data_IF_315256353013
#
_entry.id   IF_315256353013
#
_cell.length_a   1.000
_cell.length_b   1.000
_cell.length_c   1.000
_cell.angle_alpha   90.00
_cell.angle_beta   90.00
_cell.angle_gamma   90.00
#
_symmetry.space_group_name_H-M   'P 1'
#
loop_
_entity.id
_entity.type
_entity.pdbx_description
1 polymer ?
#
# COMPACT_ATOMS: atom_id res chain seq x y z
N UNK A 1 13.23 36.91 -11.28
CA UNK A 1 13.99 37.64 -9.73
C UNK A 1 14.77 36.70 -9.66
N UNK A 2 15.74 36.87 -9.48
CA UNK A 2 16.29 35.72 -8.67
C UNK A 2 16.21 35.54 -7.22
N UNK A 3 16.98 33.75 -7.19
CA UNK A 3 16.58 33.75 -5.60
C UNK A 3 17.80 34.03 -4.88
N UNK A 4 17.23 34.60 -3.38
CA UNK A 4 18.28 35.41 -2.67
C UNK A 4 18.06 34.85 -1.09
N UNK A 5 18.87 35.12 0.03
CA UNK A 5 18.79 34.41 1.14
C UNK A 5 17.36 34.72 2.03
N UNK A 6 16.59 36.16 1.10
CA UNK A 6 15.56 37.19 1.69
C UNK A 6 14.63 36.73 1.08
N UNK A 7 14.32 36.38 -0.46
CA UNK A 7 13.18 36.03 -0.70
C UNK A 7 13.16 33.97 -1.08
N UNK A 8 13.89 33.82 -0.55
CA UNK A 8 13.76 32.15 -0.49
C UNK A 8 12.68 31.49 0.05
N UNK A 9 12.27 32.13 1.03
CA UNK A 9 11.23 31.53 1.96
C UNK A 9 9.56 32.06 0.93
N UNK A 10 9.17 33.02 0.54
CA UNK A 10 8.32 33.39 -0.48
C UNK A 10 8.69 32.49 -1.86
N UNK A 11 9.76 32.44 -2.11
CA UNK A 11 9.56 31.51 -3.33
C UNK A 11 9.29 30.22 -2.89
N UNK A 12 9.84 29.62 -1.58
CA UNK A 12 9.52 28.25 -1.45
C UNK A 12 7.43 28.24 -1.30
N UNK A 13 7.49 29.21 -0.54
CA UNK A 13 5.88 28.68 -0.22
C UNK A 13 5.00 29.14 -1.69
N UNK A 14 4.98 30.12 -2.50
CA UNK A 14 4.81 30.24 -4.15
C UNK A 14 5.03 29.50 -4.74
N UNK A 15 6.25 27.90 -4.68
CA UNK A 15 6.48 27.36 -5.20
C UNK A 15 5.66 26.15 -5.16
N UNK A 16 5.34 26.58 -3.86
CA UNK A 16 4.49 24.89 -2.89
C UNK A 16 2.90 25.06 -3.40
N UNK A 17 2.37 26.84 -3.34
CA UNK A 17 1.09 26.71 -3.85
C UNK A 17 1.22 26.38 -5.49
N UNK A 18 1.72 26.40 -6.32
CA UNK A 18 2.12 26.53 -7.25
C UNK A 18 1.78 24.90 -7.79
N UNK A 19 2.62 24.05 -7.10
CA UNK A 19 2.83 22.60 -7.25
C UNK A 19 1.45 21.71 -6.74
N UNK A 20 0.99 22.73 -5.99
CA UNK A 20 -0.47 21.42 -4.96
C UNK A 20 -1.93 22.07 -5.46
N UNK A 21 -1.76 23.29 -5.95
CA UNK A 21 -2.86 23.81 -6.74
C UNK A 21 -2.75 24.52 -8.13
N UNK A 22 -2.15 25.26 -8.31
CA UNK A 22 -2.61 26.36 -9.39
C UNK A 22 -2.46 25.06 -10.79
N UNK A 23 -1.06 24.41 -10.84
CA UNK A 23 -0.84 23.25 -11.93
C UNK A 23 -1.47 22.29 -11.84
N UNK A 24 -2.14 22.00 -11.02
CA UNK A 24 -3.25 20.91 -11.36
C UNK A 24 -4.77 21.24 -10.83
N UNK A 25 -5.39 22.67 -11.05
CA UNK A 25 -6.07 23.53 -10.94
C UNK A 25 -7.56 22.70 -11.64
N UNK A 26 -7.29 22.81 -12.99
CA UNK A 26 -8.36 21.99 -14.06
C UNK A 26 -8.46 20.78 -13.70
N UNK A 27 -8.09 20.10 -13.50
CA UNK A 27 -8.14 18.49 -12.99
C UNK A 27 -8.59 17.80 -11.89
N UNK A 28 -8.25 19.00 -10.27
CA UNK A 28 -8.78 19.38 -8.89
C UNK A 28 -10.06 18.88 -9.27
N UNK A 29 -10.67 20.62 -9.96
CA UNK A 29 -11.74 21.17 -10.07
C UNK A 29 -13.07 20.32 -10.25
N UNK A 30 -12.35 19.72 -11.32
CA UNK A 30 -12.83 17.92 -12.30
C UNK A 30 -13.23 17.21 -11.37
N UNK A 31 -12.38 16.44 -10.97
CA UNK A 31 -12.02 15.13 -9.55
C UNK A 31 -12.74 15.62 -8.47
N UNK A 32 -12.80 17.08 -7.59
CA UNK A 32 -13.59 17.74 -6.96
C UNK A 32 -15.62 17.94 -6.82
N UNK A 33 -15.66 17.67 -7.92
CA UNK A 33 -17.04 18.31 -8.37
C UNK A 33 -17.73 16.89 -8.50
N UNK A 34 -16.56 15.75 -9.51
CA UNK A 34 -17.24 14.22 -9.42
C UNK A 34 -17.34 13.85 -7.99
N UNK A 35 -16.78 14.01 -6.95
CA UNK A 35 -16.39 13.79 -5.82
C UNK A 35 -17.45 14.19 -5.33
N UNK A 36 -17.34 15.43 -4.73
CA UNK A 36 -18.83 15.68 -4.47
C UNK A 36 -20.41 15.88 -4.63
N UNK A 37 -20.15 15.08 -6.10
CA UNK A 37 -21.62 14.88 -6.33
C UNK A 37 -22.10 12.94 -5.55
N UNK A 38 -21.35 12.37 -5.32
CA UNK A 38 -21.08 11.08 -4.68
C UNK A 38 -21.12 11.17 -3.33
N UNK A 39 -20.19 11.76 -2.94
CA UNK A 39 -19.76 11.74 -1.30
C UNK A 39 -20.36 12.96 -0.30
N UNK A 40 -20.70 14.35 -1.25
CA UNK A 40 -21.13 15.30 -0.97
C UNK A 40 -21.76 15.90 0.57
N UNK A 41 -22.13 16.17 1.18
CA UNK A 41 -22.96 16.85 2.26
C UNK A 41 -22.18 17.05 3.45
N UNK A 42 -23.00 17.47 4.33
CA UNK A 42 -22.53 18.08 5.83
C UNK A 42 -21.46 17.50 6.18
N UNK A 43 -21.79 15.85 6.04
CA UNK A 43 -20.68 14.99 6.94
C UNK A 43 -19.44 15.14 6.35
N UNK A 44 -18.97 15.52 4.89
CA UNK A 44 -17.47 15.63 4.80
C UNK A 44 -16.98 16.37 5.77
N UNK A 45 -17.41 17.66 5.79
CA UNK A 45 -17.09 18.78 6.73
C UNK A 45 -16.10 18.47 8.05
N UNK A 46 -17.19 17.24 8.55
CA UNK A 46 -17.02 16.75 9.88
C UNK A 46 -15.72 15.68 10.41
N UNK A 47 -14.90 15.14 8.87
CA UNK A 47 -13.82 14.72 9.28
C UNK A 47 -12.44 15.48 8.62
N UNK A 48 -11.21 15.37 9.83
CA UNK A 48 -9.81 15.62 9.78
C UNK A 48 -9.49 14.65 8.23
N UNK A 49 -8.66 15.58 7.44
CA UNK A 49 -7.70 14.81 6.79
C UNK A 49 -7.59 13.53 6.87
N UNK A 50 -6.77 13.05 7.94
CA UNK A 50 -6.37 11.88 7.94
C UNK A 50 -7.61 11.03 8.50
N UNK A 51 -8.75 11.26 9.01
CA UNK A 51 -10.09 10.23 8.99
C UNK A 51 -10.40 10.54 7.56
N UNK A 52 -10.39 11.51 6.84
CA UNK A 52 -10.83 10.55 5.33
C UNK A 52 -9.92 9.88 4.38
N UNK A 53 -8.67 10.22 4.79
CA UNK A 53 -7.74 9.28 4.17
C UNK A 53 -8.24 8.02 4.78
N UNK A 54 -8.52 7.42 5.86
CA UNK A 54 -8.34 6.32 6.50
C UNK A 54 -9.86 5.58 5.80
N UNK A 55 -11.12 6.77 5.54
CA UNK A 55 -12.26 6.03 5.28
C UNK A 55 -12.13 5.39 4.09
N UNK A 56 -11.35 6.53 3.03
CA UNK A 56 -11.13 6.26 1.19
C UNK A 56 -10.03 4.79 1.15
N UNK A 57 -9.13 5.22 1.94
CA UNK A 57 -7.97 4.21 1.55
C UNK A 57 -7.81 3.19 2.30
N UNK A 58 -8.89 2.74 3.56
CA UNK A 58 -8.45 1.91 4.42
C UNK A 58 -7.20 2.18 5.41
N UNK A 59 -7.34 1.27 6.56
CA UNK A 59 -6.45 1.49 8.14
C UNK A 59 -5.27 1.24 7.90
N UNK A 60 -3.88 1.76 8.60
CA UNK A 60 -2.52 1.04 8.12
C UNK A 60 -2.33 -0.34 9.31
N UNK A 61 -3.27 -0.27 10.27
CA UNK A 61 -3.20 -1.79 11.42
C UNK A 61 -3.60 -2.92 10.62
N UNK A 62 -2.73 -4.03 10.73
CA UNK A 62 -3.21 -5.18 9.89
C UNK A 62 -3.49 -6.45 10.81
N UNK A 63 -4.62 -6.82 11.11
CA UNK A 63 -4.71 -7.52 12.70
C UNK A 63 -4.92 -9.01 12.06
N UNK A 64 -4.04 -10.14 11.32
CA UNK A 64 -4.10 -10.89 10.45
C UNK A 64 -4.81 -12.63 11.27
N UNK A 65 -4.84 -11.94 12.53
CA UNK A 65 -5.97 -13.02 13.90
C UNK A 65 -6.88 -13.02 12.85
N UNK A 66 -7.83 -11.87 13.37
CA UNK A 66 -8.55 -11.39 13.02
C UNK A 66 -8.92 -11.98 11.39
N UNK A 67 -8.18 -11.90 10.30
CA UNK A 67 -8.31 -12.35 9.02
C UNK A 67 -8.56 -13.71 9.18
N UNK A 68 -7.86 -14.43 9.94
CA UNK A 68 -7.66 -15.78 9.87
C UNK A 68 -8.74 -16.46 10.60
N UNK A 69 -9.37 -15.62 11.72
CA UNK A 69 -10.67 -15.74 12.22
C UNK A 69 -12.19 -16.06 10.94
N UNK A 70 -11.69 -15.11 10.22
CA UNK A 70 -12.92 -14.74 9.32
C UNK A 70 -12.84 -15.49 8.07
N UNK A 71 -11.72 -16.07 7.84
CA UNK A 71 -11.09 -16.76 6.80
C UNK A 71 -11.54 -18.38 6.75
N UNK A 72 -12.50 -18.06 5.19
CA UNK A 72 -13.42 -19.21 4.57
C UNK A 72 -12.24 -20.19 3.82
N UNK A 73 -13.10 -21.81 3.87
CA UNK A 73 -12.21 -22.79 2.95
C UNK A 73 -13.23 -23.37 2.43
N UNK A 74 -12.75 -23.49 0.60
CA UNK A 74 -13.29 -24.26 -0.14
C UNK A 74 -13.14 -26.10 0.10
N UNK A 75 -13.49 -26.96 -0.07
CA UNK A 75 -13.45 -28.41 0.13
C UNK A 75 -12.52 -28.63 -1.20
N UNK A 76 -11.44 -29.52 -0.42
CA UNK A 76 -11.47 -30.27 0.36
C UNK A 76 -10.69 -29.82 1.48
N UNK A 77 -10.43 -28.81 1.30
CA UNK A 77 -9.43 -27.81 1.92
C UNK A 77 -10.48 -27.34 3.96
N UNK A 78 -9.86 -27.73 5.03
CA UNK A 78 -10.82 -26.90 6.03
C UNK A 78 -9.44 -26.25 6.89
N UNK A 79 -10.03 -25.43 7.85
CA UNK A 79 -8.91 -24.89 8.91
C UNK A 79 -8.37 -26.09 9.91
N UNK A 80 -8.63 -27.87 9.48
CA UNK A 80 -7.95 -28.53 10.05
C UNK A 80 -6.90 -29.18 9.10
N UNK A 81 -7.19 -28.64 7.82
CA UNK A 81 -5.68 -29.34 7.19
C UNK A 81 -4.13 -29.15 7.63
N UNK A 82 -3.00 -29.61 7.40
CA UNK A 82 -2.14 -29.40 7.69
C UNK A 82 -1.34 -28.17 7.16
N UNK A 83 -1.78 -28.11 5.88
CA UNK A 83 -1.87 -27.32 4.85
C UNK A 83 -1.65 -25.57 5.02
N UNK A 84 -3.48 -25.88 5.53
CA UNK A 84 -4.03 -24.48 6.23
C UNK A 84 -3.25 -24.18 7.39
N UNK A 85 -3.08 -25.24 8.11
CA UNK A 85 -2.35 -24.96 9.83
C UNK A 85 -1.08 -24.33 9.23
N UNK A 86 -0.21 -24.47 8.21
CA UNK A 86 1.22 -24.01 7.94
C UNK A 86 0.97 -22.60 7.30
N UNK A 87 0.05 -23.15 6.25
CA UNK A 87 -0.20 -21.25 5.69
C UNK A 87 -0.09 -20.58 6.90
N UNK A 88 -0.74 -20.80 7.67
CA UNK A 88 -0.98 -19.17 9.16
C UNK A 88 0.01 -19.29 10.48
N UNK A 89 0.47 -20.24 9.98
CA UNK A 89 2.00 -20.11 10.50
C UNK A 89 3.26 -19.49 9.56
N UNK A 90 3.07 -19.49 8.44
CA UNK A 90 3.96 -18.85 8.16
C UNK A 90 3.49 -17.46 7.80
N UNK A 91 2.48 -16.90 7.74
CA UNK A 91 1.84 -15.68 7.60
C UNK A 91 2.12 -15.01 9.05
N UNK A 92 1.45 -15.94 9.49
CA UNK A 92 1.96 -14.93 11.46
C UNK A 92 3.22 -14.55 11.54
N UNK A 93 4.47 -15.77 10.79
CA UNK A 93 5.78 -15.36 11.06
C UNK A 93 6.28 -14.18 10.23
N UNK A 94 5.55 -13.88 9.50
CA UNK A 94 5.61 -12.90 8.73
C UNK A 94 6.00 -11.58 9.39
N UNK A 95 7.16 -10.65 8.70
CA UNK A 95 7.00 -9.29 9.30
C UNK A 95 5.44 -7.85 8.79
N UNK A 96 5.67 -6.92 8.85
CA UNK A 96 5.27 -6.10 8.56
C UNK A 96 4.53 -5.93 6.97
N UNK A 97 6.15 -6.00 6.52
CA UNK A 97 6.33 -5.66 5.10
C UNK A 97 5.85 -6.48 4.23
N UNK A 98 6.15 -7.93 4.61
CA UNK A 98 5.59 -9.04 3.96
C UNK A 98 3.74 -9.73 4.32
N UNK A 99 3.37 -8.73 5.08
CA UNK A 99 2.03 -8.64 5.67
C UNK A 99 1.39 -8.07 4.80
N UNK A 100 1.96 -6.72 4.59
CA UNK A 100 1.46 -5.62 3.33
C UNK A 100 1.81 -6.36 1.86
N UNK A 101 2.30 -6.86 1.45
CA UNK A 101 2.63 -7.87 0.52
C UNK A 101 2.29 -8.38 0.22
N UNK A 102 1.61 -9.65 0.95
CA UNK A 102 0.32 -10.94 1.32
C UNK A 102 -0.54 -10.20 1.33
N UNK A 103 -1.30 -9.09 1.77
CA UNK A 103 -2.51 -8.25 1.80
C UNK A 103 -2.66 -7.51 0.43
N UNK A 104 -1.81 -6.84 -0.42
CA UNK A 104 -1.66 -5.94 -1.88
C UNK A 104 -2.01 -7.74 -3.05
N UNK A 105 -1.58 -9.20 -2.56
CA UNK A 105 -1.19 -9.86 -3.31
C UNK A 105 -2.88 -10.68 -3.59
N UNK A 106 -3.45 -10.84 -2.14
CA UNK A 106 -4.33 -11.25 -2.38
C UNK A 106 -6.20 -10.37 -2.46
N UNK A 107 -5.52 -8.90 -2.09
CA UNK A 107 -6.71 -7.99 -2.25
C UNK A 107 -6.55 -6.66 -3.34
N UNK A 108 -5.13 -6.87 -3.68
CA UNK A 108 -4.96 -5.30 -4.53
C UNK A 108 -4.53 -4.36 -3.73
N UNK A 109 -4.56 -3.96 -2.47
CA UNK A 109 -4.52 -3.16 -1.47
C UNK A 109 -3.32 -3.66 -0.56
N UNK A 110 -2.86 -2.58 -0.06
CA UNK A 110 -1.44 -2.81 1.59
C UNK A 110 -2.29 -2.56 2.44
N UNK A 111 -3.43 -2.05 2.86
CA UNK A 111 -4.37 -1.27 3.35
C UNK A 111 -6.11 -2.91 4.30
N UNK A 112 -6.08 -2.42 5.61
CA UNK A 112 -7.14 -3.33 5.73
C UNK A 112 -8.19 -1.97 5.43
N UNK A 113 -9.60 -2.69 5.14
CA UNK A 113 -10.87 -1.84 5.33
C UNK A 113 -10.99 -1.15 6.53
N UNK A 114 -11.52 -0.23 6.79
CA UNK A 114 -12.30 0.52 7.73
C UNK A 114 -12.29 -0.52 8.73
N UNK A 115 -13.21 -1.15 8.93
CA UNK A 115 -13.94 -2.42 9.71
C UNK A 115 -12.98 -3.45 9.95
N UNK A 116 -11.76 -3.11 9.53
CA UNK A 116 -10.62 -4.24 9.52
C UNK A 116 -10.54 -5.58 9.19
N UNK A 117 -9.35 -6.25 9.28
CA UNK A 117 -9.26 -7.68 8.39
C UNK A 117 -10.31 -8.58 8.44
N UNK A 118 -10.93 -8.71 10.11
CA UNK A 118 -12.08 -9.49 10.02
C UNK A 118 -13.19 -9.35 9.93
N UNK A 119 -13.55 -8.52 8.89
CA UNK A 119 -14.77 -7.80 8.43
C UNK A 119 -14.36 -7.90 6.52
N UNK A 120 -13.04 -7.96 6.29
CA UNK A 120 -12.98 -9.06 4.80
C UNK A 120 -13.61 -10.44 4.26
N UNK A 121 -14.22 -10.82 3.58
CA UNK A 121 -14.38 -11.85 3.15
C UNK A 121 -13.20 -12.07 2.68
N UNK A 122 -12.64 -13.47 2.83
CA UNK A 122 -11.45 -13.88 2.51
C UNK A 122 -10.96 -15.92 2.41
N UNK A 123 -11.03 -15.72 1.30
CA UNK A 123 -11.79 -17.15 0.68
C UNK A 123 -10.16 -18.20 0.49
N UNK A 124 -10.12 -19.45 0.82
CA UNK A 124 -8.96 -20.02 0.74
C UNK A 124 -9.65 -21.68 -0.24
N UNK A 125 -9.12 -21.82 -1.51
CA UNK A 125 -9.31 -23.07 -2.18
C UNK A 125 -8.29 -24.34 -3.10
N UNK A 126 -8.35 -25.17 -3.46
CA UNK A 126 -7.17 -26.22 -4.08
C UNK A 126 -7.19 -25.61 -5.13
N UNK A 127 -5.83 -25.28 -5.65
CA UNK A 127 -5.64 -25.43 -7.10
C UNK A 127 -4.79 -26.13 -7.27
N UNK A 128 -5.18 -27.38 -7.53
CA UNK A 128 -4.47 -28.74 -7.57
C UNK A 128 -3.61 -29.60 -6.76
N UNK A 129 -2.92 -30.62 -7.03
CA UNK A 129 -2.26 -31.27 -6.74
C UNK A 129 -0.79 -30.85 -6.21
N UNK A 130 -0.09 -31.09 -5.19
CA UNK A 130 1.38 -30.42 -4.80
C UNK A 130 2.34 -30.17 -6.84
N UNK A 131 2.98 -29.33 -6.64
CA UNK A 131 3.36 -29.03 -8.21
C UNK A 131 3.96 -28.14 -8.15
N UNK A 132 4.65 -27.56 -8.84
CA UNK A 132 5.53 -26.31 -9.04
C UNK A 132 4.97 -24.79 -9.26
N UNK A 133 3.59 -24.79 -9.54
CA UNK A 133 2.71 -23.83 -10.01
C UNK A 133 3.08 -22.84 -8.56
N UNK A 134 2.68 -21.44 -8.62
CA UNK A 134 2.84 -20.75 -7.63
C UNK A 134 1.15 -20.87 -6.96
N UNK A 135 1.08 -20.15 -6.05
CA UNK A 135 -0.34 -19.79 -5.81
C UNK A 135 -0.88 -18.44 -6.54
N UNK A 136 -2.09 -18.47 -7.01
CA UNK A 136 -2.95 -17.75 -7.36
C UNK A 136 -3.72 -16.85 -6.61
N UNK A 137 -3.97 -15.70 -6.68
CA UNK A 137 -5.20 -15.11 -6.27
C UNK A 137 -6.27 -14.52 -7.28
N UNK A 138 -7.44 -14.12 -6.71
CA UNK A 138 -8.37 -13.30 -7.99
C UNK A 138 -8.60 -12.31 -6.39
N UNK A 139 -8.36 -11.19 -6.92
CA UNK A 139 -7.96 -10.16 -5.85
C UNK A 139 -9.71 -9.44 -5.55
N UNK A 140 -10.66 -9.26 -6.74
CA UNK A 140 -11.89 -8.92 -6.74
C UNK A 140 -12.71 -9.50 -5.77
N UNK A 141 -12.20 -10.85 -5.18
CA UNK A 141 -13.12 -11.37 -4.08
C UNK A 141 -12.27 -12.18 -3.26
N UNK A 142 -10.81 -11.94 -2.99
CA UNK A 142 -9.97 -11.85 -1.72
C UNK A 142 -10.06 -13.45 -1.67
N UNK A 143 -10.15 -14.09 -3.23
CA UNK A 143 -9.85 -15.49 -3.18
C UNK A 143 -8.34 -15.87 -3.51
N UNK A 144 -8.04 -16.49 -2.69
CA UNK A 144 -6.30 -17.68 -2.73
C UNK A 144 -6.35 -18.78 -3.08
N UNK A 145 -5.91 -19.06 -4.06
CA UNK A 145 -6.05 -20.44 -4.86
C UNK A 145 -4.74 -21.22 -4.46
N UNK A 146 -4.87 -22.07 -3.48
CA UNK A 146 -3.45 -23.22 -3.06
C UNK A 146 -2.84 -24.33 -3.70
N UNK A 147 -1.92 -24.64 -4.24
CA UNK A 147 -1.95 -26.18 -4.36
C UNK A 147 -1.29 -26.54 -3.41
N UNK A 148 -1.83 -27.98 -3.37
CA UNK A 148 -1.19 -28.93 -2.25
C UNK A 148 0.08 -29.83 -1.80
N UNK A 149 0.98 -28.20 -1.53
CA UNK A 149 2.27 -28.35 -1.02
C UNK A 149 1.90 -29.22 -0.45
N UNK A 150 3.76 -30.58 -0.61
CA UNK A 150 3.62 -31.42 0.21
C UNK A 150 4.85 -31.04 1.34
N UNK A 151 4.96 -29.99 1.85
CA UNK A 151 6.10 -29.44 3.00
C UNK A 151 5.63 -27.82 3.08
N UNK A 152 6.15 -27.74 4.66
CA UNK A 152 5.76 -25.88 4.48
C UNK A 152 6.76 -25.13 3.87
N UNK A 153 8.03 -25.80 3.94
CA UNK A 153 9.22 -24.86 3.52
C UNK A 153 8.74 -24.79 1.65
N UNK A 154 8.51 -25.76 0.93
CA UNK A 154 7.47 -25.21 -0.56
C UNK A 154 6.64 -24.34 -0.21
N UNK A 155 5.35 -24.57 0.65
CA UNK A 155 4.56 -23.62 0.56
C UNK A 155 5.09 -21.92 0.89
N UNK A 156 6.10 -21.92 1.69
CA UNK A 156 6.43 -20.84 1.75
C UNK A 156 7.31 -20.31 0.44
N UNK A 157 8.54 -20.86 0.49
CA UNK A 157 8.86 -20.50 -0.78
C UNK A 157 8.39 -20.15 -2.11
N UNK A 158 6.85 -20.83 -2.18
CA UNK A 158 5.70 -20.40 -3.03
C UNK A 158 5.16 -19.04 -3.31
N UNK A 159 4.78 -19.06 -1.93
CA UNK A 159 3.53 -17.98 -1.43
C UNK A 159 4.98 -16.90 -1.79
N UNK A 160 6.07 -16.74 -1.19
CA UNK A 160 7.06 -15.83 -1.13
C UNK A 160 6.99 -15.80 -2.40
N UNK A 161 7.66 -16.15 -3.56
CA UNK A 161 7.62 -16.25 -4.71
C UNK A 161 6.35 -15.62 -5.57
N UNK A 162 5.16 -16.14 -5.02
CA UNK A 162 4.49 -15.23 -6.08
C UNK A 162 3.92 -13.99 -5.44
N UNK A 163 4.13 -13.28 -4.22
CA UNK A 163 4.12 -12.11 -3.56
C UNK A 163 4.91 -10.92 -4.16
N UNK A 164 6.16 -11.67 -4.51
CA UNK A 164 7.47 -10.69 -4.75
C UNK A 164 7.02 -10.84 -6.09
N UNK A 165 6.23 -11.48 -7.30
CA UNK A 165 6.75 -11.47 -8.83
C UNK A 165 4.99 -11.07 -9.04
N UNK A 166 3.87 -11.17 -8.23
CA UNK A 166 2.48 -10.69 -8.63
C UNK A 166 2.61 -8.93 -8.97
N UNK A 167 3.60 -8.23 -9.13
CA UNK A 167 3.59 -6.50 -9.60
C UNK A 167 3.61 -7.05 -11.39
N UNK A 168 3.00 -7.50 -11.87
CA UNK A 168 2.83 -7.40 -13.18
C UNK A 168 2.56 -6.47 -13.85
N UNK A 169 3.29 -5.81 -14.89
CA UNK A 169 3.55 -4.37 -16.04
C UNK A 169 4.41 -3.94 -14.66
N UNK A 170 5.64 -3.73 -15.23
CA UNK A 170 7.20 -3.38 -14.57
C UNK A 170 7.18 -1.70 -14.51
N UNK A 171 5.56 -1.23 -14.31
CA UNK A 171 5.52 0.20 -13.75
C UNK A 171 6.08 0.35 -12.31
N UNK A 172 7.61 0.63 -12.44
CA UNK A 172 7.77 1.20 -11.25
C UNK A 172 7.70 2.45 -10.93
N UNK A 173 6.47 2.07 -10.03
CA UNK A 173 5.75 3.03 -9.37
C UNK A 173 6.25 4.59 -8.91
N UNK A 174 6.99 5.38 -9.55
CA UNK A 174 7.65 6.65 -9.21
C UNK A 174 7.09 7.58 -8.80
N UNK A 175 5.63 7.25 -7.98
CA UNK A 175 4.61 7.94 -6.76
C UNK A 175 5.05 7.12 -5.57
N UNK A 176 5.76 6.35 -5.03
CA UNK A 176 5.82 6.47 -3.66
C UNK A 176 6.85 7.49 -3.06
N UNK A 177 8.78 8.14 -3.80
CA UNK A 177 8.99 8.94 -2.81
C UNK A 177 8.58 10.15 -3.14
N UNK A 178 7.80 10.58 -3.60
CA UNK A 178 6.45 11.76 -4.45
C UNK A 178 5.69 11.95 -2.69
N UNK A 179 4.87 11.17 -2.35
CA UNK A 179 4.01 11.20 -1.19
C UNK A 179 4.48 11.05 0.13
N UNK A 180 5.45 10.06 -0.11
CA UNK A 180 6.14 9.95 1.63
C UNK A 180 6.71 10.91 1.69
N UNK A 181 8.10 11.57 1.00
CA UNK A 181 8.38 13.48 1.37
C UNK A 181 7.31 13.83 1.47
N UNK A 182 5.97 14.10 0.92
CA UNK A 182 5.06 15.23 1.20
C UNK A 182 4.39 15.07 2.72
N UNK A 183 4.13 13.74 2.91
CA UNK A 183 3.63 13.52 4.16
C UNK A 183 4.67 13.59 5.24
N UNK A 184 5.92 13.08 4.64
CA UNK A 184 7.09 12.90 6.05
C UNK A 184 7.33 14.54 6.45
N UNK A 185 7.26 15.32 5.57
CA UNK A 185 7.58 17.09 5.40
C UNK A 185 6.30 17.49 6.19
N UNK A 186 5.22 17.26 6.33
CA UNK A 186 3.68 17.92 6.87
C UNK A 186 4.17 17.21 8.42
N UNK A 187 4.70 15.86 8.58
CA UNK A 187 4.66 15.25 10.02
C UNK A 187 5.63 16.10 10.64
N UNK A 188 6.91 16.07 10.56
CA UNK A 188 8.27 17.13 11.24
C UNK A 188 7.74 18.05 11.25
N UNK A 189 6.91 19.04 10.63
CA UNK A 189 6.77 20.17 11.41
C UNK A 189 5.80 20.47 12.62
N UNK A 190 4.87 19.42 12.55
CA UNK A 190 3.94 19.87 13.49
C UNK A 190 4.13 19.16 14.91
N UNK A 191 5.42 18.60 15.29
CA UNK A 191 5.62 17.91 16.95
C UNK A 191 7.33 18.24 17.21
N UNK A 192 7.99 19.03 16.23
CA UNK A 192 9.07 19.37 16.86
C UNK A 192 9.61 20.63 17.36
N UNK A 193 9.42 21.64 16.67
CA UNK A 193 9.77 23.05 16.92
C UNK A 193 11.27 23.14 16.65
N UNK A 194 11.87 21.92 15.77
CA UNK A 194 13.58 22.13 15.88
C UNK A 194 13.84 22.97 14.90
N UNK A 195 15.45 23.72 15.08
CA UNK A 195 15.70 24.75 13.67
C UNK A 195 16.18 23.89 12.68
N UNK A 196 16.26 24.66 11.21
CA UNK A 196 16.60 23.64 10.21
C UNK A 196 17.90 22.96 9.87
N UNK A 197 18.81 23.14 10.42
CA UNK A 197 20.19 22.47 10.75
C UNK A 197 20.32 21.24 11.04
N UNK A 198 19.15 20.38 11.48
CA UNK A 198 19.15 19.00 12.22
C UNK A 198 18.33 18.25 10.34
N UNK A 199 17.74 18.71 9.49
CA UNK A 199 17.05 17.99 8.92
C UNK A 199 17.90 17.99 7.47
N UNK A 200 19.09 18.58 7.17
CA UNK A 200 20.22 18.63 5.98
C UNK A 200 20.90 17.39 6.58
N UNK A 201 20.97 16.43 7.62
CA UNK A 201 21.54 15.35 7.62
C UNK A 201 21.18 14.23 7.04
N UNK A 202 19.72 14.67 6.87
CA UNK A 202 19.12 13.43 6.57
C UNK A 202 18.82 13.23 5.01
N UNK A 203 19.11 14.48 4.21
CA UNK A 203 19.10 14.67 2.92
C UNK A 203 19.80 14.39 2.16
N UNK A 204 21.19 14.45 2.80
CA UNK A 204 22.39 13.94 1.71
C UNK A 204 22.46 12.52 1.36
N UNK A 205 22.51 11.57 2.26
CA UNK A 205 22.23 10.19 2.32
C UNK A 205 21.09 9.45 1.32
N UNK A 206 20.53 10.50 0.49
CA UNK A 206 19.17 9.61 0.14
C UNK A 206 19.12 10.03 -1.18
N UNK A 207 20.47 10.98 -1.63
CA UNK A 207 20.43 11.91 -3.43
C UNK A 207 21.93 11.36 -3.96
N UNK A 208 22.12 9.95 -3.90
CA UNK A 208 23.15 9.61 -4.67
C UNK A 208 22.90 8.63 -5.57
N UNK A 209 22.99 9.14 -7.11
CA UNK A 209 23.46 8.50 -8.75
C UNK A 209 22.43 7.54 -8.66
N UNK A 210 21.57 7.05 -9.79
CA UNK A 210 21.40 6.85 -10.93
C UNK A 210 19.78 6.86 -11.56
N UNK A 211 19.38 7.83 -12.49
CA UNK A 211 18.31 7.52 -12.99
C UNK A 211 18.69 7.97 -14.61
N UNK A 212 17.95 7.44 -15.12
CA UNK A 212 18.29 7.31 -17.20
C UNK A 212 19.32 6.89 -17.55
N UNK A 213 18.99 5.53 -17.68
CA UNK A 213 19.47 5.30 -18.93
C UNK A 213 18.62 3.64 -19.53
N UNK A 214 18.67 3.59 -20.81
CA UNK A 214 17.74 2.61 -21.17
C UNK A 214 16.01 2.89 -21.46
N UNK A 215 15.60 3.21 -22.60
CA UNK A 215 16.02 3.33 -23.42
C UNK A 215 14.82 2.99 -25.14
N UNK A 216 14.33 3.44 -25.46
CA UNK A 216 12.91 3.38 -26.70
C UNK A 216 13.31 1.37 -26.99
N UNK A 217 11.93 1.81 -27.76
CA UNK A 217 11.61 0.50 -28.82
C UNK A 217 10.39 -0.37 -28.13
N UNK A 218 9.24 -0.23 -28.93
CA UNK A 218 8.17 -1.29 -29.52
C UNK A 218 7.65 -2.53 -28.51
#
# INVERSE_FOLDING_TARGET
MEVTAENAREYVELYLLWVLEDSIKPHFEAFRKGFLKVCGGDALNLFHPQELEVLLCGAPHLDFHALEAAAQYEEPLNATSQLIKNFWKILHSFDETEKKLFLKFISGSDRAPIRGLGSMTFVISKHGDDSDRLPSAHTCFNHLLLPLYSSKEKLEAKLKAAMLNSEGFGVRTCVQPFLWALVTICHVKRLSGLPWRIIRAWSSHAVGERWCQVGAWW
#
